data_IF_594997714917
#
_entry.id   IF_594997714917
#
_cell.length_a   1.000
_cell.length_b   1.000
_cell.length_c   1.000
_cell.angle_alpha   90.00
_cell.angle_beta   90.00
_cell.angle_gamma   90.00
#
_symmetry.space_group_name_H-M   'P 1'
#
loop_
_entity.id
_entity.type
_entity.pdbx_description
1 polymer ?
#
# COMPACT_ATOMS: atom_id res chain seq x y z
N UNK A 1 21.26 -8.92 -21.24
CA UNK A 1 20.16 -9.23 -21.66
C UNK A 1 19.50 -9.41 -19.67
N UNK A 2 19.41 -7.99 -19.24
CA UNK A 2 19.05 -7.79 -17.24
C UNK A 2 17.54 -8.71 -17.69
N UNK A 3 17.39 -10.05 -16.55
CA UNK A 3 16.15 -10.92 -16.53
C UNK A 3 15.26 -9.61 -16.08
N UNK A 4 14.23 -9.39 -16.84
CA UNK A 4 13.16 -8.78 -15.58
C UNK A 4 12.62 -9.44 -15.00
N UNK A 5 12.88 -9.80 -14.02
CA UNK A 5 11.85 -10.35 -12.72
C UNK A 5 10.63 -9.81 -12.41
N UNK A 6 9.98 -9.90 -12.63
CA UNK A 6 8.54 -9.21 -11.53
C UNK A 6 9.02 -8.70 -10.68
N UNK A 7 9.09 -7.84 -10.65
CA UNK A 7 9.39 -6.79 -9.02
C UNK A 7 8.00 -6.21 -8.18
N UNK A 8 7.95 -6.28 -7.12
CA UNK A 8 7.22 -5.73 -6.16
C UNK A 8 6.88 -4.33 -6.35
N UNK A 9 5.84 -3.60 -6.41
CA UNK A 9 5.24 -2.67 -6.18
C UNK A 9 5.27 -2.11 -4.56
N UNK A 10 5.87 -1.33 -4.18
CA UNK A 10 5.65 -0.62 -2.77
C UNK A 10 5.26 0.89 -2.64
N UNK A 11 5.00 0.84 -1.97
CA UNK A 11 4.22 2.17 -1.45
C UNK A 11 4.05 2.52 0.04
N UNK A 12 4.81 3.63 0.34
CA UNK A 12 4.97 3.95 1.84
C UNK A 12 4.17 5.04 2.28
N UNK A 13 3.46 5.07 3.69
CA UNK A 13 2.85 5.90 3.96
C UNK A 13 2.87 6.30 5.27
N UNK A 14 2.46 7.09 5.50
CA UNK A 14 2.47 7.71 7.02
C UNK A 14 0.51 7.73 7.71
N UNK A 15 0.75 6.98 8.98
CA UNK A 15 -0.07 6.82 9.53
C UNK A 15 -0.60 8.28 10.53
N UNK A 16 -1.45 8.40 11.00
CA UNK A 16 -2.12 9.63 11.93
C UNK A 16 -3.02 8.94 12.68
N UNK A 17 -2.82 9.31 13.98
CA UNK A 17 -4.15 8.73 14.89
C UNK A 17 -5.30 10.17 14.57
N UNK A 18 -4.95 11.17 14.10
CA UNK A 18 -6.25 11.97 14.24
C UNK A 18 -6.84 11.87 12.82
N UNK A 19 -6.18 11.82 11.44
CA UNK A 19 -6.14 11.97 10.23
C UNK A 19 -6.12 10.71 9.69
N UNK A 20 -6.02 9.86 10.09
CA UNK A 20 -5.51 8.13 9.61
C UNK A 20 -4.52 8.11 8.88
N UNK A 21 -4.76 7.68 8.01
CA UNK A 21 -3.77 7.56 6.47
C UNK A 21 -3.83 8.37 5.70
N UNK A 22 -2.35 9.36 5.99
CA UNK A 22 -2.01 10.80 5.03
C UNK A 22 -2.51 10.87 3.84
N UNK A 23 -2.82 11.48 2.76
CA UNK A 23 -3.03 11.47 1.80
C UNK A 23 -3.31 9.73 0.84
N UNK A 24 -3.95 9.40 1.93
CA UNK A 24 -4.14 7.95 1.47
C UNK A 24 -4.93 7.91 -0.52
N UNK A 25 -5.51 8.82 -0.57
CA UNK A 25 -6.17 8.49 -2.06
C UNK A 25 -5.32 9.05 -3.22
N UNK A 26 -4.12 9.83 -2.54
CA UNK A 26 -3.02 10.09 -3.49
C UNK A 26 -1.74 8.72 -3.38
N UNK A 27 -2.24 8.45 -2.61
CA UNK A 27 -0.87 6.69 -2.38
C UNK A 27 -1.63 5.50 -3.29
N UNK A 28 -3.12 5.26 -2.79
CA UNK A 28 -3.93 4.58 -3.95
C UNK A 28 -3.80 4.59 -5.23
N UNK A 29 -4.04 5.71 -6.19
CA UNK A 29 -3.68 6.33 -7.05
C UNK A 29 -2.42 6.07 -7.95
N UNK A 30 -1.02 6.46 -6.92
CA UNK A 30 0.36 5.87 -7.29
C UNK A 30 0.18 4.63 -7.55
N UNK A 31 -0.50 3.47 -6.75
CA UNK A 31 -0.02 2.51 -6.74
C UNK A 31 -0.46 1.67 -7.92
N UNK A 32 -2.08 2.37 -8.47
CA UNK A 32 -2.94 1.62 -9.25
C UNK A 32 -2.34 2.27 -10.50
N UNK A 33 -1.61 3.18 -10.76
CA UNK A 33 -1.02 3.40 -12.24
C UNK A 33 0.58 3.03 -12.20
N UNK A 34 1.08 2.82 -11.18
CA UNK A 34 1.96 1.70 -11.42
C UNK A 34 2.03 0.25 -11.54
N UNK A 35 0.82 0.00 -11.20
CA UNK A 35 0.29 -1.46 -11.36
C UNK A 35 -0.41 -1.76 -12.86
N UNK A 36 -0.68 -0.65 -13.33
CA UNK A 36 -1.38 -0.84 -14.80
C UNK A 36 -0.33 -0.62 -15.75
N UNK A 37 0.50 0.25 -15.33
CA UNK A 37 2.16 0.51 -15.92
C UNK A 37 2.64 -0.84 -16.35
N UNK A 38 2.96 -1.89 -15.15
CA UNK A 38 3.76 -3.27 -14.92
C UNK A 38 2.39 -4.19 -15.32
N UNK A 39 1.06 -4.47 -16.21
CA UNK A 39 -0.24 -4.76 -16.11
C UNK A 39 -0.28 -5.66 -15.04
N UNK A 40 0.10 -5.60 -13.78
CA UNK A 40 -0.30 -6.36 -12.66
C UNK A 40 -1.85 -5.62 -11.74
N UNK A 41 -2.21 -6.97 -11.25
CA UNK A 41 -3.80 -6.63 -10.73
C UNK A 41 -3.60 -6.81 -9.05
N UNK A 42 -4.42 -4.68 -9.23
CA UNK A 42 -4.68 -4.45 -8.08
C UNK A 42 -5.96 -4.34 -7.79
N UNK A 43 -6.61 -4.04 -6.07
CA UNK A 43 -7.66 -4.31 -6.09
C UNK A 43 -7.72 -3.04 -4.94
N UNK A 44 -8.08 -1.48 -5.53
CA UNK A 44 -7.93 -0.39 -4.80
C UNK A 44 -9.34 -0.91 -3.35
N UNK A 45 -10.16 -1.34 -3.78
CA UNK A 45 -11.02 -1.60 -2.07
C UNK A 45 -10.42 -2.28 -1.10
N UNK A 46 -9.92 -3.83 -1.79
CA UNK A 46 -9.10 -4.23 -0.73
C UNK A 46 -8.36 -3.83 -0.04
N UNK A 47 -7.41 -3.15 -0.96
CA UNK A 47 -5.60 -2.07 -0.30
C UNK A 47 -6.43 -1.42 0.65
N UNK A 48 -7.97 -0.74 0.51
CA UNK A 48 -8.36 -0.23 1.59
C UNK A 48 -9.03 -0.45 2.69
N UNK A 49 -9.75 -1.47 2.74
CA UNK A 49 -9.96 -2.11 3.88
C UNK A 49 -8.70 -2.99 4.61
N UNK A 50 -8.30 -3.66 3.51
CA UNK A 50 -6.40 -3.93 4.54
C UNK A 50 -5.78 -2.71 5.46
N UNK A 51 -5.83 -1.62 4.83
CA UNK A 51 -5.38 -0.88 5.30
C UNK A 51 -6.08 0.38 6.74
N UNK A 52 -7.39 -0.19 6.33
CA UNK A 52 -8.32 0.38 7.53
C UNK A 52 -7.94 -0.19 8.70
N UNK A 53 -7.98 -1.62 8.43
CA UNK A 53 -7.96 -3.13 9.26
C UNK A 53 -6.66 -3.10 10.25
N UNK A 54 -5.49 -2.28 9.25
CA UNK A 54 -4.02 -2.37 9.98
C UNK A 54 -3.81 -1.40 10.92
N UNK A 55 -4.93 -0.13 10.50
CA UNK A 55 -4.76 1.04 11.21
C UNK A 55 -5.73 1.11 12.04
N UNK A 56 -6.54 0.33 12.28
CA UNK A 56 -7.96 0.24 13.50
C UNK A 56 -7.80 0.62 14.54
N UNK A 57 -7.67 1.10 15.61
CA UNK A 57 -7.78 1.26 17.26
C UNK A 57 -6.31 1.55 17.45
N UNK A 58 -5.42 2.09 16.45
CA UNK A 58 -4.42 2.54 16.60
C UNK A 58 -4.33 4.21 17.21
N UNK A 59 -3.17 4.20 18.38
CA UNK A 59 -3.28 5.92 18.62
C UNK A 59 -1.63 6.50 18.86
N UNK A 60 -0.84 5.20 18.50
CA UNK A 60 0.11 6.20 17.82
C UNK A 60 0.59 6.42 16.19
N UNK A 61 1.15 7.60 15.59
CA UNK A 61 2.09 7.68 14.62
C UNK A 61 2.98 6.23 14.42
N UNK A 62 2.77 6.09 12.82
CA UNK A 62 3.22 4.51 12.25
C UNK A 62 3.51 5.09 10.71
N UNK A 63 4.53 3.93 10.48
CA UNK A 63 4.99 4.01 9.39
C UNK A 63 4.05 2.67 8.75
N UNK A 64 3.19 2.86 7.26
CA UNK A 64 2.62 1.79 6.84
C UNK A 64 3.09 1.86 5.50
N UNK A 65 3.73 0.68 5.44
CA UNK A 65 3.78 -0.08 4.06
C UNK A 65 3.04 -1.09 3.71
N UNK A 66 2.75 -0.47 2.09
CA UNK A 66 1.95 -1.75 1.35
C UNK A 66 2.63 -1.89 0.25
N UNK A 67 2.33 -3.26 -0.13
CA UNK A 67 3.00 -3.88 -0.94
C UNK A 67 2.61 -5.14 -2.11
N UNK A 68 2.77 -4.80 -3.10
CA UNK A 68 1.68 -5.34 -4.08
C UNK A 68 2.73 -6.40 -4.96
N UNK A 69 2.70 -7.57 -4.95
CA UNK A 69 3.14 -8.67 -5.48
C UNK A 69 2.55 -8.29 -7.67
N UNK A 70 3.23 -8.89 -8.62
CA UNK A 70 3.10 -9.19 -9.46
C UNK A 70 1.70 -10.06 -9.98
N UNK A 71 1.57 -10.70 -9.19
CA UNK A 71 0.56 -12.11 -8.91
C UNK A 71 -0.62 -11.29 -8.39
N UNK A 72 -1.07 -9.67 -7.43
CA UNK A 72 -1.88 -9.36 -7.27
C UNK A 72 -2.20 -9.41 -5.43
N UNK A 73 -1.31 -10.04 -5.11
CA UNK A 73 -1.37 -10.19 -3.70
C UNK A 73 -0.57 -9.01 -3.29
N UNK A 74 -1.33 -8.61 -1.88
CA UNK A 74 -0.80 -7.57 -1.01
C UNK A 74 -0.52 -8.10 -0.03
N UNK A 75 0.11 -7.34 0.88
CA UNK A 75 0.72 -7.36 2.26
C UNK A 75 0.80 -6.03 2.64
N UNK A 76 0.67 -5.55 3.69
CA UNK A 76 0.86 -4.41 4.29
C UNK A 76 1.50 -4.65 5.70
N UNK A 77 2.54 -4.04 6.24
CA UNK A 77 2.99 -3.85 7.04
C UNK A 77 3.04 -2.66 7.76
N UNK A 78 2.70 -2.39 9.09
CA UNK A 78 2.83 -1.48 10.12
C UNK A 78 3.82 -1.17 11.22
N UNK A 79 4.46 0.11 11.10
CA UNK A 79 5.99 -0.04 12.04
C UNK A 79 5.00 1.25 13.06
N UNK A 80 5.54 1.12 13.99
CA UNK A 80 5.01 2.25 15.29
C UNK A 80 6.18 2.91 14.99
N UNK A 81 6.29 4.52 15.17
CA UNK A 81 7.42 5.35 14.71
C UNK A 81 8.00 5.20 16.20
#
# INVERSE_FOLDING_TARGET
>A
MATDHPRDIQEMMRFDPEEAIVNLDEHLRRITEAAEAEGYRFDRHGARNELQAATFGRRTPADVRLVLSPTGAMAIEVRSL
#
